data_IF_074955506256
#
_entry.id   IF_074955506256
#
_cell.length_a   1.000
_cell.length_b   1.000
_cell.length_c   1.000
_cell.angle_alpha   90.00
_cell.angle_beta   90.00
_cell.angle_gamma   90.00
#
_symmetry.space_group_name_H-M   'P 1'
#
loop_
_entity.id
_entity.type
_entity.pdbx_description
1 polymer ?
#
# COMPACT_ATOMS: atom_id res chain seq x y z
N UNK A 1 73.88 34.99 -1.10
CA UNK A 1 73.27 33.93 -1.31
C UNK A 1 73.93 32.85 -0.59
N UNK A 2 73.64 32.06 0.54
CA UNK A 2 74.01 31.23 1.24
C UNK A 2 72.93 29.94 1.49
N UNK A 3 72.59 29.05 0.16
CA UNK A 3 71.64 28.01 0.70
C UNK A 3 71.98 26.50 1.38
N UNK A 4 71.90 27.20 2.98
CA UNK A 4 72.18 26.18 3.65
C UNK A 4 71.53 25.10 3.70
N UNK A 5 71.69 23.38 3.59
CA UNK A 5 70.75 22.35 3.57
C UNK A 5 70.78 22.10 4.82
N UNK A 6 70.08 22.29 6.16
CA UNK A 6 69.91 21.65 7.22
C UNK A 6 69.97 20.13 6.91
N UNK A 7 70.70 19.26 7.43
CA UNK A 7 70.24 17.76 7.48
C UNK A 7 70.54 17.50 9.14
N UNK A 8 69.12 17.45 9.60
CA UNK A 8 68.50 16.94 10.91
C UNK A 8 68.00 15.54 10.84
N UNK A 9 68.74 14.75 11.51
CA UNK A 9 67.47 13.21 12.13
C UNK A 9 66.38 13.94 12.20
N UNK A 10 66.02 14.56 13.39
CA UNK A 10 64.78 15.48 14.02
C UNK A 10 64.64 16.60 14.00
N UNK A 11 63.83 17.17 13.29
CA UNK A 11 63.51 18.66 13.55
C UNK A 11 62.18 19.15 14.47
N UNK A 12 62.87 19.80 15.70
CA UNK A 12 61.22 19.93 16.56
C UNK A 12 61.10 21.47 16.45
N UNK A 13 59.90 21.43 15.72
CA UNK A 13 59.50 22.77 15.62
C UNK A 13 57.92 23.15 16.41
N UNK A 14 57.72 23.91 17.04
CA UNK A 14 56.26 24.69 17.86
C UNK A 14 55.07 24.71 17.24
N UNK A 15 55.64 25.44 15.61
CA UNK A 15 54.80 25.37 14.70
C UNK A 15 55.14 25.93 13.41
N UNK A 16 54.92 24.86 12.66
CA UNK A 16 55.11 24.68 10.92
C UNK A 16 54.38 24.91 9.62
N UNK A 17 54.42 26.42 9.62
CA UNK A 17 53.42 26.84 8.65
C UNK A 17 54.15 26.99 7.01
N UNK A 18 54.09 26.37 6.29
CA UNK A 18 54.55 25.97 5.04
C UNK A 18 53.31 26.44 3.68
N UNK A 19 53.65 27.49 2.77
CA UNK A 19 52.67 27.94 1.54
C UNK A 19 52.93 27.06 0.85
N UNK A 20 53.68 26.09 0.66
CA UNK A 20 53.48 24.85 -0.18
C UNK A 20 54.72 23.76 -0.21
N UNK A 21 54.26 22.73 0.26
CA UNK A 21 55.33 21.76 0.25
C UNK A 21 55.03 21.11 -0.93
N UNK A 22 56.25 21.01 -1.72
CA UNK A 22 56.54 19.92 -2.96
C UNK A 22 57.15 18.55 -2.54
N UNK A 23 56.53 17.54 -2.48
CA UNK A 23 56.36 16.60 -2.01
C UNK A 23 57.22 15.42 -3.41
N UNK A 24 57.73 16.20 -4.48
CA UNK A 24 58.27 15.44 -5.70
C UNK A 24 59.37 14.33 -5.21
N UNK A 25 60.00 14.54 -3.98
CA UNK A 25 61.21 13.67 -3.99
C UNK A 25 61.81 12.81 -2.55
N UNK A 26 60.71 12.89 -2.23
CA UNK A 26 61.02 11.75 -0.70
C UNK A 26 61.65 10.23 -1.12
N UNK A 27 62.13 9.81 -1.09
CA UNK A 27 63.06 8.33 -1.55
C UNK A 27 62.03 7.34 -0.79
N UNK A 28 61.57 7.79 0.25
CA UNK A 28 61.05 6.70 1.58
C UNK A 28 59.08 5.91 0.60
N UNK A 29 59.05 5.35 0.89
CA UNK A 29 57.89 4.43 0.02
C UNK A 29 56.91 5.23 0.85
N UNK A 30 56.82 5.69 2.00
CA UNK A 30 55.69 5.97 3.20
C UNK A 30 55.76 7.34 3.76
N UNK A 31 54.66 7.76 4.06
CA UNK A 31 54.51 9.20 5.20
C UNK A 31 53.97 8.94 6.54
N UNK A 32 54.64 9.37 7.52
CA UNK A 32 53.83 8.75 8.79
C UNK A 32 53.15 10.49 9.22
N UNK A 33 52.22 10.61 10.01
CA UNK A 33 51.83 11.46 10.63
C UNK A 33 51.96 10.87 11.99
N UNK A 34 52.21 11.71 13.22
CA UNK A 34 52.45 11.22 14.19
C UNK A 34 52.42 9.63 14.49
N UNK A 35 53.50 8.83 13.35
CA UNK A 35 54.07 7.90 13.89
C UNK A 35 55.48 7.88 13.20
N UNK A 36 56.95 6.96 13.55
CA UNK A 36 58.03 6.90 13.05
C UNK A 36 58.17 5.48 12.06
N UNK A 37 56.73 4.63 11.95
CA UNK A 37 56.66 3.47 11.39
C UNK A 37 55.54 3.30 10.64
N UNK A 38 55.52 4.40 9.56
CA UNK A 38 54.19 4.06 8.71
C UNK A 38 53.82 2.72 8.48
N UNK A 39 53.01 1.79 7.76
CA UNK A 39 52.83 0.80 7.77
C UNK A 39 51.88 0.61 6.43
N UNK A 40 51.56 2.18 5.82
CA UNK A 40 51.18 2.44 4.43
C UNK A 40 51.75 3.51 4.00
N UNK A 41 51.55 3.57 2.58
CA UNK A 41 52.01 5.05 1.78
C UNK A 41 51.49 5.90 2.68
N UNK A 42 50.48 6.23 3.21
CA UNK A 42 50.02 7.63 4.00
C UNK A 42 49.34 6.89 5.51
N UNK A 43 49.80 6.87 6.49
CA UNK A 43 49.65 6.50 7.95
C UNK A 43 49.37 7.41 8.61
N UNK A 44 48.68 8.15 8.99
CA UNK A 44 48.13 9.15 9.97
C UNK A 44 47.61 8.49 11.52
N UNK A 45 47.86 8.87 12.16
CA UNK A 45 47.49 8.27 13.62
C UNK A 45 46.99 9.39 14.55
N UNK A 46 45.90 8.97 15.19
CA UNK A 46 45.09 10.09 16.19
C UNK A 46 45.27 11.51 15.05
N UNK A 47 44.59 11.40 14.32
CA UNK A 47 44.60 12.40 13.49
C UNK A 47 43.59 12.50 12.44
N UNK A 48 43.48 13.58 11.53
CA UNK A 48 41.95 13.28 10.19
C UNK A 48 42.98 14.53 9.14
N UNK A 49 42.55 13.51 7.80
CA UNK A 49 42.77 14.68 7.33
C UNK A 49 41.36 15.29 6.58
N UNK A 50 41.99 16.74 6.68
CA UNK A 50 40.56 18.00 6.55
C UNK A 50 41.16 18.04 5.17
N UNK A 51 40.13 18.00 4.03
CA UNK A 51 40.56 18.38 2.79
C UNK A 51 39.19 19.87 2.44
N UNK A 52 39.79 20.78 2.66
CA UNK A 52 38.65 22.06 2.28
C UNK A 52 38.94 22.61 0.71
N UNK A 53 38.73 21.52 0.06
CA UNK A 53 37.74 22.32 -1.52
C UNK A 53 36.75 23.36 -1.83
N UNK A 54 36.60 24.12 -2.54
CA UNK A 54 35.57 24.54 -3.36
C UNK A 54 35.09 23.82 -4.13
N UNK A 55 35.53 23.20 -4.67
CA UNK A 55 35.50 22.32 -6.19
C UNK A 55 35.25 20.81 -5.82
N UNK A 56 34.89 20.26 -4.98
CA UNK A 56 34.50 18.67 -4.18
C UNK A 56 35.91 18.06 -4.08
N UNK A 57 36.22 16.90 -3.52
CA UNK A 57 37.22 16.00 -3.69
C UNK A 57 36.85 14.57 -3.53
N UNK A 58 37.29 13.95 -4.27
CA UNK A 58 37.11 12.35 -5.04
C UNK A 58 38.10 11.44 -4.28
N UNK A 59 37.78 10.55 -3.94
CA UNK A 59 38.81 9.58 -3.08
C UNK A 59 38.64 8.73 -4.08
N UNK A 60 39.64 7.94 -4.38
CA UNK A 60 39.69 6.91 -6.20
C UNK A 60 40.80 6.04 -5.31
N UNK A 61 39.85 5.12 -4.87
CA UNK A 61 40.43 4.06 -4.29
C UNK A 61 40.37 2.58 -4.68
N UNK A 62 41.16 1.70 -5.58
CA UNK A 62 41.46 0.43 -6.61
C UNK A 62 41.45 -0.53 -5.63
N UNK A 63 41.14 -0.38 -4.42
CA UNK A 63 40.54 -1.60 -3.90
C UNK A 63 39.16 -1.18 -2.05
N UNK A 64 39.82 -2.07 -1.31
CA UNK A 64 38.27 -1.84 -0.78
C UNK A 64 38.90 0.00 0.41
N UNK A 65 38.13 0.38 0.69
CA UNK A 65 37.96 1.10 1.30
C UNK A 65 37.30 0.94 2.92
N UNK A 66 38.02 0.70 4.38
CA UNK A 66 37.27 0.94 5.45
C UNK A 66 37.49 1.42 6.25
N UNK A 67 36.30 1.82 6.66
CA UNK A 67 35.98 3.08 7.69
C UNK A 67 35.09 2.72 8.70
N UNK A 68 34.84 3.29 9.80
CA UNK A 68 34.51 3.24 10.95
C UNK A 68 32.79 4.07 10.71
N UNK A 69 32.97 4.95 10.14
CA UNK A 69 31.92 5.66 9.81
C UNK A 69 31.47 6.78 8.60
N UNK A 70 30.78 6.84 7.33
CA UNK A 70 30.72 7.56 6.64
C UNK A 70 29.80 9.36 7.17
N UNK A 71 30.35 10.17 7.37
CA UNK A 71 29.06 11.02 7.30
C UNK A 71 29.37 11.84 6.29
N UNK A 72 27.48 12.32 5.28
CA UNK A 72 27.21 12.95 4.28
C UNK A 72 26.35 14.12 4.46
N UNK A 73 26.22 14.85 3.60
CA UNK A 73 25.79 16.43 3.89
C UNK A 73 24.99 16.21 2.60
N UNK A 74 24.82 15.03 2.13
CA UNK A 74 23.82 15.06 0.42
C UNK A 74 23.41 13.52 0.19
N UNK A 75 24.58 12.92 -0.67
CA UNK A 75 23.96 11.67 -1.11
C UNK A 75 25.53 10.84 -0.86
N UNK A 76 25.27 9.33 -0.82
CA UNK A 76 25.95 7.97 -0.93
C UNK A 76 25.14 7.45 -2.25
N UNK A 77 26.32 7.04 -3.16
CA UNK A 77 26.07 6.04 -4.47
C UNK A 77 27.14 5.13 -4.32
N UNK A 78 25.93 3.87 -3.80
CA UNK A 78 26.86 2.77 -4.00
C UNK A 78 26.39 1.75 -4.70
N UNK A 79 27.24 1.17 -5.98
CA UNK A 79 27.13 0.73 -7.09
C UNK A 79 27.37 -0.47 -7.13
N UNK A 80 27.69 -1.06 -6.40
CA UNK A 80 28.10 -2.20 -6.06
C UNK A 80 28.49 -3.44 -4.54
N UNK A 81 27.90 -4.11 -3.90
CA UNK A 81 27.90 -4.77 -2.67
C UNK A 81 28.55 -5.99 -2.91
N UNK A 82 29.94 -6.15 -2.80
CA UNK A 82 29.71 -7.71 -2.71
C UNK A 82 30.38 -8.47 -1.37
N UNK A 83 29.69 -8.48 -0.71
CA UNK A 83 29.62 -9.00 0.77
C UNK A 83 28.66 -10.04 0.94
N UNK A 84 28.54 -11.02 1.73
CA UNK A 84 27.65 -12.37 1.98
C UNK A 84 26.76 -12.00 2.84
N UNK A 85 26.86 -10.73 3.49
CA UNK A 85 25.30 -10.30 4.21
C UNK A 85 25.47 -8.67 4.10
N UNK A 86 24.36 -7.71 3.87
CA UNK A 86 24.78 -6.90 4.15
C UNK A 86 23.14 -6.12 5.32
N UNK A 87 23.77 -5.76 6.56
CA UNK A 87 22.92 -5.53 7.31
C UNK A 87 22.59 -4.29 7.50
N UNK A 88 21.85 -3.64 7.19
CA UNK A 88 20.96 -2.37 7.41
C UNK A 88 19.91 -2.36 9.03
N UNK A 89 21.14 -1.87 10.02
CA UNK A 89 19.92 -2.48 11.58
C UNK A 89 18.97 -0.77 11.49
N UNK A 90 19.62 0.04 11.02
CA UNK A 90 18.28 1.26 10.61
C UNK A 90 18.56 2.37 9.88
N UNK A 91 17.69 3.09 8.77
CA UNK A 91 17.97 4.11 8.29
C UNK A 91 17.15 5.22 8.37
N UNK A 92 17.72 5.96 9.08
CA UNK A 92 17.68 6.89 9.64
C UNK A 92 17.55 8.52 8.43
N UNK A 93 16.54 8.19 7.75
CA UNK A 93 16.80 9.59 6.92
C UNK A 93 16.11 10.93 7.54
N UNK A 94 17.11 12.32 7.77
CA UNK A 94 16.50 13.55 8.70
C UNK A 94 16.44 14.54 7.47
N UNK A 95 15.65 14.43 6.90
CA UNK A 95 15.30 15.77 5.93
C UNK A 95 13.98 16.15 6.40
N UNK A 96 13.44 17.39 6.65
CA UNK A 96 12.81 17.96 7.22
C UNK A 96 11.55 18.55 5.33
N UNK A 97 11.99 18.13 4.60
CA UNK A 97 11.32 19.04 3.44
C UNK A 97 10.90 18.39 2.52
N UNK A 98 10.81 16.90 2.13
CA UNK A 98 9.76 16.66 0.92
C UNK A 98 9.51 14.85 1.57
N UNK A 99 8.19 14.60 0.61
CA UNK A 99 7.95 13.42 1.15
C UNK A 99 9.40 12.41 0.30
N UNK A 100 9.43 11.19 1.30
CA UNK A 100 10.67 10.27 1.32
C UNK A 100 10.13 8.75 0.47
N UNK A 101 10.39 8.48 -0.81
CA UNK A 101 10.30 7.23 -1.36
C UNK A 101 11.42 6.41 -0.79
N UNK A 102 11.44 5.00 0.25
CA UNK A 102 12.94 4.05 0.10
C UNK A 102 12.05 3.38 -0.62
N UNK A 103 12.51 3.41 -2.09
CA UNK A 103 12.27 2.68 -3.01
C UNK A 103 13.24 0.84 -2.73
N UNK A 104 12.49 -0.14 -2.12
CA UNK A 104 13.25 -1.28 -1.96
C UNK A 104 13.06 -2.02 -2.65
N UNK A 105 14.08 -1.61 -4.39
CA UNK A 105 13.96 -1.83 -5.47
C UNK A 105 14.75 -3.51 -5.52
N UNK A 106 15.10 -3.86 -4.60
CA UNK A 106 15.38 -5.01 -4.29
C UNK A 106 16.24 -5.79 -2.49
N UNK A 107 15.47 -6.17 -2.09
CA UNK A 107 16.05 -7.13 -0.95
C UNK A 107 15.89 -8.94 -1.81
N UNK A 108 17.12 -8.71 -2.34
CA UNK A 108 17.35 -9.90 -2.81
C UNK A 108 18.27 -10.42 -1.44
N UNK A 109 18.47 -10.88 -0.62
CA UNK A 109 19.62 -11.78 -0.09
C UNK A 109 19.13 -13.33 -0.15
N UNK A 110 20.35 -13.90 -0.44
CA UNK A 110 20.45 -15.20 -0.15
C UNK A 110 20.13 -16.40 -1.59
N UNK A 111 20.95 -17.62 -1.72
CA UNK A 111 20.92 -18.45 -2.83
C UNK A 111 19.42 -19.20 -2.63
N UNK A 112 18.53 -18.87 -1.68
CA UNK A 112 16.97 -19.27 -1.60
C UNK A 112 15.71 -18.19 -1.91
N UNK A 113 16.50 -17.07 -2.09
CA UNK A 113 15.36 -15.91 -2.14
C UNK A 113 13.79 -15.69 -1.82
N UNK A 114 14.04 -15.59 -0.78
CA UNK A 114 12.88 -15.74 0.42
C UNK A 114 12.90 -14.12 0.61
N UNK A 115 11.87 -13.47 0.96
CA UNK A 115 11.56 -11.99 1.20
C UNK A 115 10.28 -12.45 2.72
N UNK A 116 10.94 -11.30 3.63
CA UNK A 116 9.60 -11.48 4.53
C UNK A 116 9.57 -9.77 5.03
N UNK A 117 8.24 -10.00 4.99
CA UNK A 117 8.19 -8.73 5.59
C UNK A 117 7.46 -8.56 6.92
N UNK A 118 8.08 -8.26 7.59
CA UNK A 118 8.24 -8.26 8.96
C UNK A 118 8.61 -9.11 10.45
N UNK A 119 8.39 -9.69 10.94
CA UNK A 119 9.07 -10.45 12.34
C UNK A 119 9.04 -12.12 11.86
N UNK A 120 10.35 -12.48 12.21
CA UNK A 120 10.30 -14.04 12.51
C UNK A 120 11.24 -14.89 11.63
N UNK A 121 11.18 -16.32 11.23
CA UNK A 121 11.97 -16.62 9.97
C UNK A 121 11.11 -17.08 8.54
N UNK A 122 11.11 -17.00 7.53
CA UNK A 122 10.18 -16.95 6.58
C UNK A 122 10.26 -19.03 6.19
N UNK A 123 8.91 -18.73 6.57
CA UNK A 123 8.41 -20.33 5.85
C UNK A 123 8.38 -20.39 4.72
N UNK A 124 7.88 -19.32 3.61
CA UNK A 124 7.57 -19.36 2.06
C UNK A 124 7.84 -18.22 1.84
N UNK A 125 9.16 -18.30 0.22
CA UNK A 125 10.08 -17.50 -0.46
C UNK A 125 9.23 -16.02 -0.66
N UNK A 126 7.97 -15.42 0.11
CA UNK A 126 7.76 -13.99 0.02
C UNK A 126 5.94 -15.08 1.31
N UNK A 127 6.31 -14.05 2.16
CA UNK A 127 5.91 -13.86 3.46
C UNK A 127 5.85 -12.79 4.35
N UNK A 128 4.34 -12.57 4.76
CA UNK A 128 4.21 -10.87 5.32
C UNK A 128 3.39 -11.68 6.75
N UNK A 129 4.23 -11.60 8.12
CA UNK A 129 4.28 -11.48 9.40
C UNK A 129 4.22 -10.17 10.38
N UNK A 130 3.47 -10.04 10.88
CA UNK A 130 3.64 -8.95 12.23
C UNK A 130 3.58 -7.47 12.15
N UNK A 131 2.28 -7.50 11.08
CA UNK A 131 2.33 -6.04 10.90
C UNK A 131 1.04 -5.98 10.95
N UNK A 132 0.05 -5.08 11.94
CA UNK A 132 -1.32 -4.77 11.88
C UNK A 132 -1.95 -3.30 11.52
N UNK A 133 -2.77 -3.17 10.23
CA UNK A 133 -3.52 -2.39 10.57
C UNK A 133 -4.77 -2.81 10.66
N UNK A 134 -5.40 -2.04 12.17
CA UNK A 134 -6.68 -2.64 12.83
C UNK A 134 -7.62 -2.16 11.69
N UNK A 135 -8.22 -2.99 11.65
CA UNK A 135 -9.26 -2.40 10.88
C UNK A 135 -10.63 -2.43 12.40
N UNK A 136 -11.25 -1.87 12.73
CA UNK A 136 -12.56 -2.14 14.48
C UNK A 136 -13.73 -2.77 13.77
N UNK A 137 -13.91 -3.70 13.56
CA UNK A 137 -15.32 -4.73 13.61
C UNK A 137 -15.30 -6.28 14.78
N UNK A 138 -16.68 -5.42 15.14
CA UNK A 138 -17.32 -6.48 16.11
C UNK A 138 -16.09 -7.72 16.96
N UNK A 139 -17.28 -7.69 18.29
CA UNK A 139 -16.40 -9.00 19.62
C UNK A 139 -15.93 -10.02 19.21
N UNK A 140 -14.63 -10.00 20.01
CA UNK A 140 -14.42 -11.38 19.75
C UNK A 140 -13.29 -11.67 20.99
N UNK A 141 -12.73 -12.70 21.00
CA UNK A 141 -11.24 -13.35 21.53
C UNK A 141 -10.34 -13.18 21.94
N UNK A 142 -9.19 -12.27 22.34
CA UNK A 142 -7.27 -12.86 22.39
C UNK A 142 -7.23 -13.28 23.28
N UNK A 143 -5.77 -14.04 22.43
CA UNK A 143 -5.09 -14.31 23.56
C UNK A 143 -4.14 -13.31 24.23
N UNK A 144 -4.36 -12.97 25.32
CA UNK A 144 -3.34 -12.40 26.33
C UNK A 144 -1.70 -13.03 26.38
N UNK A 145 -0.77 -12.77 25.87
CA UNK A 145 0.57 -13.25 26.41
C UNK A 145 0.35 -13.11 27.74
N UNK A 146 0.27 -14.44 28.56
CA UNK A 146 0.04 -14.64 29.86
C UNK A 146 -0.71 -15.74 29.89
N UNK A 147 -1.39 -16.89 28.84
CA UNK A 147 -1.66 -17.72 29.23
C UNK A 147 -3.20 -17.41 29.88
N UNK A 148 -4.04 -16.53 29.57
CA UNK A 148 -5.12 -16.45 30.33
C UNK A 148 -5.95 -15.98 28.60
N UNK A 149 -7.32 -16.69 28.28
CA UNK A 149 -8.05 -15.70 27.54
C UNK A 149 -8.69 -14.93 27.55
N UNK A 150 -8.58 -13.65 27.67
CA UNK A 150 -8.77 -11.94 27.93
C UNK A 150 -10.16 -11.98 27.37
N UNK A 151 -11.21 -11.93 28.12
CA UNK A 151 -13.07 -11.09 27.21
C UNK A 151 -12.44 -9.42 27.33
N UNK A 152 -12.15 -9.15 26.27
CA UNK A 152 -12.19 -7.55 25.72
C UNK A 152 -13.20 -7.22 25.45
N UNK A 153 -13.97 -6.67 25.90
CA UNK A 153 -14.88 -6.29 25.41
C UNK A 153 -14.99 -4.87 24.53
N UNK A 154 -15.04 -5.21 23.37
CA UNK A 154 -14.98 -3.99 22.02
C UNK A 154 -14.58 -4.42 20.55
N UNK A 155 -14.51 -3.75 19.81
CA UNK A 155 -14.13 -4.02 18.15
C UNK A 155 -12.75 -4.87 18.19
N UNK A 156 -12.91 -6.11 17.88
CA UNK A 156 -11.79 -7.09 17.85
C UNK A 156 -11.33 -6.56 15.78
N UNK A 157 -10.07 -6.13 15.96
CA UNK A 157 -9.63 -5.82 14.67
C UNK A 157 -9.60 -6.96 13.34
N UNK A 158 -9.91 -6.64 12.60
CA UNK A 158 -9.23 -7.80 11.65
C UNK A 158 -8.05 -7.09 11.29
N UNK A 159 -7.38 -8.24 11.03
CA UNK A 159 -6.26 -8.32 10.65
C UNK A 159 -5.27 -8.14 8.93
N UNK A 160 -5.45 -7.62 8.39
CA UNK A 160 -5.22 -7.25 6.81
C UNK A 160 -3.33 -7.66 6.72
N UNK A 161 -2.83 -8.15 6.39
CA UNK A 161 -1.20 -8.00 5.99
C UNK A 161 -1.08 -8.00 4.48
N UNK A 162 -2.08 -7.57 3.48
CA UNK A 162 -1.87 -7.04 2.16
C UNK A 162 -3.29 -6.75 1.66
N UNK A 163 -3.36 -5.49 1.06
CA UNK A 163 -4.10 -4.76 0.61
C UNK A 163 -3.45 -4.31 -0.99
N UNK A 164 -4.04 -4.57 -2.20
CA UNK A 164 -3.72 -4.10 -3.50
C UNK A 164 -4.58 -3.10 -3.62
N UNK A 165 -4.07 -1.93 -4.58
CA UNK A 165 -4.56 -0.90 -5.22
C UNK A 165 -5.46 -1.68 -6.30
N UNK A 166 -4.66 -2.85 -7.39
CA UNK A 166 -5.19 -3.91 -8.20
C UNK A 166 -5.56 -5.21 -7.90
N UNK A 167 -5.31 -5.85 -8.80
CA UNK A 167 -5.65 -7.47 -8.53
C UNK A 167 -4.34 -8.27 -7.75
N UNK A 168 -4.74 -9.16 -7.24
CA UNK A 168 -3.71 -10.32 -7.15
C UNK A 168 -3.63 -11.46 -8.55
N UNK A 169 -2.96 -11.61 -9.62
CA UNK A 169 -2.72 -12.71 -10.30
C UNK A 169 -2.27 -13.82 -9.46
N UNK A 170 -3.06 -14.54 -9.15
CA UNK A 170 -2.32 -16.64 -8.79
C UNK A 170 -2.79 -17.18 -9.70
N UNK A 171 -1.50 -18.21 -9.99
CA UNK A 171 -2.28 -19.20 -10.48
C UNK A 171 -2.89 -20.14 -9.94
N UNK A 172 -2.97 -20.02 -8.37
CA UNK A 172 -3.61 -20.72 -7.33
C UNK A 172 -3.76 -20.18 -6.51
N UNK A 173 -4.89 -20.15 -5.91
CA UNK A 173 -5.63 -19.36 -4.86
C UNK A 173 -6.28 -20.23 -4.00
N UNK A 174 -5.39 -20.39 -2.39
CA UNK A 174 -5.59 -21.03 -1.40
C UNK A 174 -6.55 -20.09 -0.34
N UNK A 175 -7.81 -20.61 -0.20
CA UNK A 175 -8.57 -20.08 0.84
C UNK A 175 -8.48 -21.38 2.36
N UNK A 176 -8.51 -21.69 2.82
CA UNK A 176 -8.47 -22.95 4.15
C UNK A 176 -10.07 -22.76 4.53
N UNK A 177 -10.18 -24.33 4.42
CA UNK A 177 -11.44 -24.72 5.04
C UNK A 177 -11.46 -26.32 5.16
N UNK A 178 -11.34 -26.28 6.82
CA UNK A 178 -10.79 -27.46 7.46
C UNK A 178 -12.10 -27.83 8.69
N UNK A 179 -12.65 -28.64 9.22
CA UNK A 179 -13.86 -28.97 9.76
C UNK A 179 -13.08 -28.75 11.18
N UNK A 180 -12.00 -29.11 11.19
CA UNK A 180 -11.30 -28.33 12.90
C UNK A 180 -11.27 -27.22 13.36
N UNK A 181 -11.12 -26.36 11.81
CA UNK A 181 -11.32 -25.19 12.13
C UNK A 181 -12.33 -24.51 12.42
N UNK A 182 -13.91 -25.23 12.45
CA UNK A 182 -15.19 -24.86 12.57
C UNK A 182 -15.45 -25.37 13.25
N UNK A 183 -16.32 -24.49 14.41
CA UNK A 183 -17.14 -25.05 15.70
C UNK A 183 -18.74 -24.45 15.10
N UNK A 184 -19.54 -25.17 15.77
CA UNK A 184 -21.09 -24.91 15.79
C UNK A 184 -21.35 -25.20 14.31
N UNK A 185 -21.35 -26.26 13.41
CA UNK A 185 -21.51 -26.57 12.30
C UNK A 185 -23.02 -26.70 12.63
N UNK A 186 -24.30 -26.51 11.56
CA UNK A 186 -25.37 -26.60 11.80
C UNK A 186 -26.16 -26.76 10.32
N UNK A 187 -26.73 -27.30 9.83
CA UNK A 187 -27.28 -27.47 8.55
C UNK A 187 -28.09 -26.03 8.40
N UNK A 188 -28.22 -25.52 7.35
CA UNK A 188 -28.81 -24.29 6.63
C UNK A 188 -30.54 -24.75 6.43
N UNK A 189 -31.35 -24.15 6.80
CA UNK A 189 -32.87 -24.55 6.65
C UNK A 189 -33.31 -24.41 5.51
N UNK A 190 -33.79 -25.53 4.74
CA UNK A 190 -33.77 -24.85 3.04
C UNK A 190 -34.86 -24.14 2.96
N UNK A 191 -36.07 -23.75 3.05
CA UNK A 191 -37.06 -23.14 3.41
C UNK A 191 -36.74 -22.01 4.00
N UNK A 192 -35.95 -21.66 4.45
CA UNK A 192 -35.94 -20.30 4.78
C UNK A 192 -34.73 -19.84 3.71
N UNK A 193 -33.89 -20.73 3.32
CA UNK A 193 -32.95 -20.33 2.34
C UNK A 193 -33.33 -19.83 1.46
N UNK A 194 -34.51 -20.34 0.72
CA UNK A 194 -35.46 -20.27 -0.75
C UNK A 194 -35.88 -18.51 -0.29
N UNK A 195 -36.52 -18.72 0.88
CA UNK A 195 -37.07 -17.00 1.19
C UNK A 195 -35.89 -16.18 1.17
N UNK A 196 -34.68 -15.98 1.52
CA UNK A 196 -33.73 -15.52 1.77
C UNK A 196 -33.30 -15.13 -0.15
N UNK A 197 -32.95 -16.42 -0.98
CA UNK A 197 -32.99 -16.17 -2.33
C UNK A 197 -33.56 -15.47 -3.01
N UNK A 198 -34.72 -15.35 -2.90
CA UNK A 198 -36.09 -15.17 -3.55
C UNK A 198 -36.34 -13.49 -3.02
N UNK A 199 -35.75 -12.87 -1.84
CA UNK A 199 -35.78 -11.06 -1.90
C UNK A 199 -34.40 -10.56 -1.93
N UNK A 200 -33.14 -11.18 -2.84
CA UNK A 200 -31.90 -10.86 -3.07
C UNK A 200 -31.71 -10.29 -4.82
N UNK A 201 -31.85 -9.15 -4.84
CA UNK A 201 -31.90 -8.95 -6.24
C UNK A 201 -30.33 -9.07 -6.84
N UNK A 202 -30.54 -10.11 -8.15
CA UNK A 202 -29.06 -9.91 -9.21
C UNK A 202 -29.68 -8.69 -9.70
N UNK A 203 -28.08 -8.10 -10.14
CA UNK A 203 -28.36 -6.84 -10.83
C UNK A 203 -27.19 -6.95 -12.15
N UNK A 204 -27.25 -6.33 -13.47
CA UNK A 204 -25.87 -5.91 -13.81
C UNK A 204 -25.47 -4.44 -13.62
N UNK A 205 -24.20 -4.19 -13.61
CA UNK A 205 -24.22 -2.73 -13.34
C UNK A 205 -22.52 -1.84 -13.96
N UNK A 206 -21.78 -0.99 -13.94
CA UNK A 206 -20.90 -0.84 -14.58
C UNK A 206 -20.16 -0.18 -13.73
N UNK A 207 -19.03 0.01 -12.80
CA UNK A 207 -18.05 0.93 -12.14
C UNK A 207 -18.15 1.89 -12.81
N UNK A 208 -17.89 3.17 -11.73
CA UNK A 208 -17.59 4.48 -12.10
C UNK A 208 -16.02 4.62 -12.33
N UNK A 209 -16.01 3.78 -11.50
CA UNK A 209 -14.01 3.88 -11.66
C UNK A 209 -13.89 2.40 -12.92
N UNK A 210 -13.78 2.87 -14.10
CA UNK A 210 -13.71 2.53 -15.36
C UNK A 210 -12.08 2.14 -16.05
N UNK A 211 -11.20 3.08 -14.77
CA UNK A 211 -9.88 3.12 -15.08
C UNK A 211 -9.67 1.69 -14.53
N UNK A 212 -10.03 1.15 -13.22
CA UNK A 212 -9.52 0.44 -12.84
C UNK A 212 -10.31 -1.27 -12.46
N UNK A 213 -11.48 -1.24 -13.43
CA UNK A 213 -12.34 -2.21 -12.91
C UNK A 213 -12.97 -2.60 -14.94
N UNK A 214 -12.27 -1.79 -16.08
CA UNK A 214 -12.54 -1.70 -17.19
C UNK A 214 -14.33 -1.56 -17.51
N UNK A 215 -14.42 -0.81 -19.03
CA UNK A 215 -15.84 -0.16 -18.85
C UNK A 215 -16.36 -1.83 -19.86
N UNK A 216 -16.74 -2.37 -18.97
CA UNK A 216 -17.70 -3.48 -19.30
C UNK A 216 -18.82 -3.92 -18.38
N UNK A 217 -20.33 -4.30 -19.13
CA UNK A 217 -21.00 -5.17 -17.54
C UNK A 217 -20.80 -6.00 -16.81
N UNK A 218 -21.16 -6.00 -15.51
CA UNK A 218 -21.05 -6.98 -14.82
C UNK A 218 -22.33 -7.14 -14.54
N UNK A 219 -22.06 -8.84 -13.70
CA UNK A 219 -23.27 -9.25 -13.17
C UNK A 219 -22.75 -9.15 -11.73
N UNK A 220 -24.11 -8.87 -11.06
CA UNK A 220 -23.67 -9.06 -9.46
C UNK A 220 -24.76 -8.85 -8.30
N UNK A 221 -24.48 -8.08 -7.28
CA UNK A 221 -25.63 -7.89 -6.23
C UNK A 221 -25.27 -6.72 -5.44
N UNK A 222 -25.71 -5.51 -5.00
CA UNK A 222 -25.31 -4.53 -4.12
C UNK A 222 -25.56 -5.03 -2.80
N UNK A 223 -25.05 -4.86 -2.16
CA UNK A 223 -24.12 -4.78 -1.01
C UNK A 223 -25.47 -4.89 0.18
N UNK A 224 -25.78 -3.56 -0.24
CA UNK A 224 -27.10 -2.74 0.51
C UNK A 224 -28.05 -3.36 0.69
N UNK A 225 -28.52 -4.10 -0.62
CA UNK A 225 -29.61 -4.85 -0.67
C UNK A 225 -29.78 -5.97 -0.65
N UNK A 226 -28.74 -6.92 -0.21
CA UNK A 226 -28.17 -7.91 0.55
C UNK A 226 -28.39 -8.00 2.15
N UNK A 227 -27.82 -6.82 2.45
CA UNK A 227 -27.52 -6.67 4.29
C UNK A 227 -28.77 -6.89 4.86
N UNK A 228 -30.13 -6.40 4.54
CA UNK A 228 -31.07 -6.47 5.44
C UNK A 228 -31.85 -8.10 5.23
N UNK A 229 -31.63 -8.93 4.27
CA UNK A 229 -31.94 -10.29 4.18
C UNK A 229 -30.73 -11.72 5.03
N UNK A 230 -29.45 -10.74 4.51
CA UNK A 230 -28.35 -11.93 5.02
C UNK A 230 -27.60 -10.94 5.40
N UNK A 231 -27.22 -10.25 6.52
CA UNK A 231 -26.17 -8.98 6.99
C UNK A 231 -25.18 -9.68 7.27
N UNK A 232 -24.86 -11.07 7.94
CA UNK A 232 -23.40 -11.57 8.03
C UNK A 232 -22.66 -11.37 6.62
N UNK A 233 -23.30 -11.63 5.56
CA UNK A 233 -22.71 -11.47 4.55
C UNK A 233 -22.01 -10.13 3.45
N UNK A 234 -22.19 -9.11 4.73
CA UNK A 234 -21.81 -7.59 4.20
C UNK A 234 -21.18 -6.97 5.69
N UNK A 235 -19.79 -6.70 5.49
CA UNK A 235 -19.20 -6.44 6.12
C UNK A 235 -19.39 -4.64 5.72
N UNK A 236 -18.64 -3.69 6.58
CA UNK A 236 -18.29 -2.49 5.72
C UNK A 236 -16.96 -1.78 6.24
N UNK A 237 -16.42 -1.25 5.34
CA UNK A 237 -14.82 -0.20 5.84
C UNK A 237 -15.35 0.85 5.80
N UNK A 238 -13.65 1.85 6.22
CA UNK A 238 -13.55 2.98 6.25
C UNK A 238 -12.86 3.44 4.76
N UNK A 239 -13.18 3.57 3.97
CA UNK A 239 -12.43 3.83 2.28
C UNK A 239 -12.97 5.17 1.37
N UNK A 240 -12.00 5.38 0.56
CA UNK A 240 -12.56 5.77 -0.59
C UNK A 240 -13.18 5.97 -1.06
N UNK A 241 -15.01 6.32 -2.05
CA UNK A 241 -15.46 5.61 -2.86
C UNK A 241 -15.53 7.11 -4.27
N UNK A 242 -15.38 6.26 -5.65
CA UNK A 242 -15.24 7.13 -6.77
C UNK A 242 -16.58 8.03 -7.01
N UNK A 243 -17.24 8.82 -5.71
CA UNK A 243 -18.36 9.21 -5.92
C UNK A 243 -18.12 10.47 -6.43
N UNK A 244 -17.45 11.43 -6.60
CA UNK A 244 -17.07 12.49 -7.23
C UNK A 244 -16.26 12.17 -8.87
N UNK A 245 -15.26 11.29 -9.17
CA UNK A 245 -14.97 11.14 -10.12
C UNK A 245 -14.64 12.05 -11.29
N UNK A 246 -13.92 12.79 -11.51
CA UNK A 246 -14.35 14.54 -12.15
C UNK A 246 -12.71 15.26 -12.11
N UNK A 247 -12.39 15.68 -13.32
CA UNK A 247 -11.32 16.56 -13.68
C UNK A 247 -11.73 17.84 -12.74
N UNK A 248 -10.56 18.31 -12.04
CA UNK A 248 -10.77 19.61 -11.50
C UNK A 248 -9.46 20.53 -11.97
N UNK A 249 -9.79 21.68 -11.55
CA UNK A 249 -8.35 22.75 -11.56
C UNK A 249 -8.46 23.75 -10.35
N UNK A 250 -7.10 23.28 -10.10
CA UNK A 250 -6.75 23.97 -9.30
C UNK A 250 -6.22 25.57 -9.29
N UNK A 251 -6.70 26.60 -8.28
CA UNK A 251 -6.41 27.99 -8.30
C UNK A 251 -6.41 28.15 -6.72
N UNK A 252 -4.98 28.97 -6.98
CA UNK A 252 -4.40 29.69 -5.21
C UNK A 252 -5.70 29.86 -4.39
N UNK A 253 -5.63 29.74 -3.09
CA UNK A 253 -6.57 30.68 -2.23
C UNK A 253 -5.49 31.09 -1.37
N UNK A 254 -4.87 30.45 -0.17
CA UNK A 254 -3.65 31.59 0.66
C UNK A 254 -2.84 30.60 -0.01
N UNK A 255 -1.54 31.16 0.92
CA UNK A 255 0.14 30.56 1.01
C UNK A 255 -0.17 29.24 1.65
N UNK A 256 -1.08 28.15 2.16
CA UNK A 256 -1.41 27.26 2.59
C UNK A 256 -2.58 26.43 2.16
N UNK A 257 -3.05 27.00 1.46
CA UNK A 257 -5.01 26.77 1.07
C UNK A 257 -4.87 26.24 -0.45
N UNK A 258 -5.66 25.60 -1.31
CA UNK A 258 -6.04 25.68 -2.51
C UNK A 258 -7.81 25.51 -2.71
N UNK A 259 -8.26 26.35 -3.73
CA UNK A 259 -9.28 25.97 -4.37
C UNK A 259 -9.42 24.71 -5.33
N UNK A 260 -10.06 23.68 -5.09
CA UNK A 260 -10.25 22.46 -6.58
C UNK A 260 -11.60 22.95 -7.09
N UNK A 261 -11.96 24.04 -8.23
CA UNK A 261 -12.40 23.33 -8.90
C UNK A 261 -13.27 22.11 -10.03
N UNK A 262 -14.16 21.74 -9.40
CA UNK A 262 -14.87 20.60 -10.31
C UNK A 262 -15.14 20.86 -11.99
N UNK A 263 -15.57 19.96 -12.65
CA UNK A 263 -15.45 20.71 -13.91
C UNK A 263 -16.90 19.91 -14.70
N UNK A 264 -17.21 18.88 -13.84
CA UNK A 264 -18.67 18.06 -14.61
C UNK A 264 -19.46 18.15 -13.57
N UNK A 265 -19.33 18.15 -11.93
CA UNK A 265 -19.58 17.34 -10.77
C UNK A 265 -19.81 18.84 -9.88
N UNK A 266 -20.50 18.56 -9.01
CA UNK A 266 -21.20 19.67 -8.01
C UNK A 266 -20.79 19.13 -6.47
N UNK A 267 -20.64 19.50 -5.25
CA UNK A 267 -19.96 19.48 -4.25
C UNK A 267 -21.39 19.09 -3.12
N UNK A 268 -22.65 19.12 -3.71
CA UNK A 268 -23.50 18.47 -2.67
C UNK A 268 -23.23 17.39 -2.25
N UNK A 269 -22.36 16.38 -2.23
CA UNK A 269 -22.29 15.34 -1.46
C UNK A 269 -21.30 15.70 -0.68
N UNK A 270 -20.20 16.44 0.08
CA UNK A 270 -19.36 17.35 0.17
C UNK A 270 -19.80 18.12 1.32
N UNK A 271 -19.15 17.94 2.58
CA UNK A 271 -19.05 18.99 4.17
C UNK A 271 -17.92 19.24 4.30
N UNK A 272 -18.25 20.61 5.32
CA UNK A 272 -16.70 20.72 5.87
C UNK A 272 -16.19 19.51 6.78
N UNK A 273 -15.15 19.17 6.35
CA UNK A 273 -14.21 17.94 7.15
C UNK A 273 -14.37 16.84 6.84
N UNK A 274 -15.24 16.77 5.61
CA UNK A 274 -14.28 15.56 4.49
C UNK A 274 -13.32 15.62 4.06
N UNK A 275 -12.90 14.00 4.30
CA UNK A 275 -11.24 13.90 3.46
C UNK A 275 -11.54 13.42 2.03
N UNK A 276 -10.92 13.70 1.14
CA UNK A 276 -11.06 13.55 -0.50
C UNK A 276 -8.75 13.39 -0.57
N UNK A 277 -9.25 12.25 -1.45
CA UNK A 277 -8.24 11.63 -2.38
C UNK A 277 -9.03 12.32 -3.62
N UNK A 278 -7.50 12.74 -4.03
CA UNK A 278 -6.70 13.43 -5.25
C UNK A 278 -5.85 12.71 -5.77
N UNK A 279 -5.69 12.62 -6.98
CA UNK A 279 -4.82 11.96 -8.00
C UNK A 279 -4.09 13.40 -9.12
N UNK A 280 -3.00 13.65 -8.83
CA UNK A 280 -2.16 14.61 -9.71
C UNK A 280 -1.78 13.25 -11.14
N UNK A 281 -1.65 14.54 -12.49
CA UNK A 281 -1.85 13.71 -13.58
C UNK A 281 -0.39 12.50 -13.36
N UNK A 282 -0.04 12.05 -12.52
CA UNK A 282 0.78 11.01 -12.15
C UNK A 282 0.59 9.54 -11.57
N UNK A 283 -0.80 9.45 -11.19
CA UNK A 283 -1.72 9.21 -10.51
C UNK A 283 -0.82 9.06 -9.00
N UNK A 284 -0.80 9.91 -8.60
CA UNK A 284 -0.32 10.34 -7.34
C UNK A 284 -1.20 10.41 -6.14
N UNK A 285 -1.46 9.25 -5.37
CA UNK A 285 -2.63 9.93 -4.39
C UNK A 285 -2.04 11.00 -3.63
N UNK A 286 -2.83 12.45 -3.07
CA UNK A 286 -3.07 12.84 -2.22
C UNK A 286 -3.93 13.32 -1.58
N UNK A 287 -4.10 12.92 -0.50
CA UNK A 287 -5.30 13.15 0.83
C UNK A 287 -5.11 14.19 1.43
N UNK A 288 -6.62 14.90 1.12
CA UNK A 288 -6.76 16.65 1.64
C UNK A 288 -8.12 16.65 2.77
N UNK A 289 -8.16 17.90 3.59
CA UNK A 289 -9.19 17.88 3.85
C UNK A 289 -10.18 18.97 3.34
N UNK A 290 -11.53 19.22 3.28
CA UNK A 290 -12.22 20.46 3.32
C UNK A 290 -12.60 20.76 4.17
N UNK A 291 -12.03 22.35 3.64
CA UNK A 291 -12.68 23.47 4.70
C UNK A 291 -13.68 23.98 4.39
N UNK A 292 -13.97 24.48 3.15
CA UNK A 292 -15.47 24.44 2.35
C UNK A 292 -15.98 23.86 0.98
N UNK A 293 -17.28 24.39 0.95
CA UNK A 293 -17.51 23.82 -0.45
C UNK A 293 -18.62 25.30 -1.11
N UNK A 294 -18.52 25.37 -2.59
CA UNK A 294 -19.62 26.08 -3.13
C UNK A 294 -19.86 26.02 -4.72
N UNK A 295 -20.81 25.13 -4.93
CA UNK A 295 -21.31 25.10 -5.75
C UNK A 295 -20.76 23.68 -6.60
N UNK A 296 -19.26 24.38 -7.22
CA UNK A 296 -18.47 23.45 -7.88
C UNK A 296 -16.90 23.48 -7.55
N UNK A 297 -16.76 24.38 -6.58
CA UNK A 297 -15.29 24.67 -5.82
C UNK A 297 -14.97 24.02 -4.41
N UNK A 298 -14.15 23.48 -3.67
CA UNK A 298 -13.87 23.29 -3.00
C UNK A 298 -12.95 24.07 -2.16
N UNK A 299 -12.64 24.50 -1.02
CA UNK A 299 -11.59 24.86 -0.80
C UNK A 299 -10.54 23.97 0.37
N UNK A 300 -9.30 23.40 0.34
CA UNK A 300 -8.69 22.08 0.72
C UNK A 300 -7.72 22.82 1.73
N UNK A 301 -7.15 21.84 2.67
CA UNK A 301 -6.58 22.50 3.40
C UNK A 301 -5.02 22.14 3.45
N UNK A 302 -4.77 21.83 2.03
CA UNK A 302 -3.31 21.99 1.79
C UNK A 302 -2.63 23.01 0.25
N UNK A 303 -1.78 23.55 0.16
CA UNK A 303 -1.64 23.79 -0.53
C UNK A 303 -1.00 23.05 -2.09
N UNK A 304 -2.21 22.72 -2.75
CA UNK A 304 -1.70 21.59 -3.75
C UNK A 304 -0.85 22.38 -4.90
N UNK A 305 -0.49 23.36 -5.28
CA UNK A 305 0.07 23.68 -6.18
C UNK A 305 1.69 23.78 -5.74
N UNK A 306 1.53 23.69 -4.92
CA UNK A 306 3.82 22.99 -4.16
C UNK A 306 3.29 21.42 -4.52
N UNK A 307 2.45 20.73 -4.45
CA UNK A 307 2.46 19.44 -4.19
C UNK A 307 2.29 18.43 -5.15
N UNK A 308 1.16 18.93 -6.34
CA UNK A 308 1.44 18.84 -8.41
C UNK A 308 2.58 18.15 -8.47
N UNK A 309 3.02 17.46 -9.01
CA UNK A 309 4.16 17.35 -9.85
C UNK A 309 4.17 18.23 -10.43
N UNK A 310 5.32 18.99 -11.12
CA UNK A 310 5.84 20.10 -12.54
C UNK A 310 5.01 19.39 -13.38
N UNK A 311 3.89 19.18 -14.37
CA UNK A 311 3.56 18.89 -14.99
C UNK A 311 3.47 20.02 -16.35
N UNK A 312 4.03 19.06 -17.39
CA UNK A 312 4.25 20.32 -18.90
C UNK A 312 2.96 19.29 -19.86
N UNK A 313 1.67 20.18 -19.89
CA UNK A 313 0.82 19.33 -20.72
C UNK A 313 1.84 18.97 -22.23
N UNK A 314 1.02 17.73 -22.97
CA UNK A 314 1.52 17.86 -24.51
C UNK A 314 0.27 18.68 -25.31
N UNK A 315 0.46 18.21 -26.60
CA UNK A 315 -0.52 18.28 -27.40
C UNK A 315 -1.96 18.28 -27.32
N UNK A 316 -1.78 16.89 -26.62
CA UNK A 316 -2.89 15.98 -26.93
C UNK A 316 -3.59 16.17 -25.50
N UNK A 317 -2.96 16.14 -24.24
CA UNK A 317 -3.55 16.74 -23.43
C UNK A 317 -4.43 17.96 -23.35
N UNK A 318 -3.87 18.51 -23.59
CA UNK A 318 -4.15 20.31 -24.08
C UNK A 318 -5.94 19.76 -25.02
N UNK A 319 -5.94 18.94 -26.02
CA UNK A 319 -7.21 18.83 -27.13
C UNK A 319 -8.35 18.29 -25.85
N UNK A 320 -7.69 17.43 -24.68
CA UNK A 320 -8.27 16.66 -23.90
C UNK A 320 -8.57 17.69 -22.67
N UNK A 321 -8.18 18.89 -22.85
CA UNK A 321 -8.81 19.74 -21.28
C UNK A 321 -7.84 19.95 -20.67
N UNK A 322 -6.62 18.87 -20.57
CA UNK A 322 -5.66 18.95 -19.01
C UNK A 322 -5.08 20.22 -19.35
N UNK A 323 -4.65 20.69 -18.15
CA UNK A 323 -3.70 21.95 -18.11
C UNK A 323 -2.73 21.60 -16.62
N UNK A 324 -1.76 22.72 -17.03
CA UNK A 324 -0.52 22.47 -15.94
C UNK A 324 -1.31 22.15 -14.31
N UNK A 325 -2.63 22.62 -13.98
CA UNK A 325 -2.35 22.54 -12.56
C UNK A 325 -4.37 21.86 -12.64
N UNK A 326 -4.16 20.86 -13.52
CA UNK A 326 -5.25 19.81 -13.37
C UNK A 326 -5.14 18.54 -12.58
N UNK A 327 -6.15 18.45 -12.20
CA UNK A 327 -6.21 17.29 -10.98
C UNK A 327 -7.19 16.12 -11.21
N UNK A 328 -7.31 14.63 -11.00
CA UNK A 328 -7.87 14.40 -10.74
C UNK A 328 -8.69 14.24 -9.59
N UNK A 329 -9.70 14.34 -9.14
CA UNK A 329 -10.41 14.33 -7.79
C UNK A 329 -11.43 12.95 -8.05
N UNK A 330 -11.07 12.08 -7.14
CA UNK A 330 -11.64 10.28 -7.38
C UNK A 330 -12.73 10.36 -6.31
N UNK A 331 -13.07 11.22 -5.07
CA UNK A 331 -13.95 10.87 -4.29
C UNK A 331 -13.71 11.26 -2.50
N UNK A 332 -14.82 11.10 -1.62
CA UNK A 332 -14.75 10.91 -0.46
C UNK A 332 -14.41 10.12 0.16
N UNK A 333 -13.82 10.13 1.49
CA UNK A 333 -13.58 9.07 2.35
C UNK A 333 -15.16 8.68 3.18
N UNK A 334 -15.61 7.20 2.94
CA UNK A 334 -16.52 6.82 3.62
C UNK A 334 -16.43 6.17 5.06
N UNK A 335 -16.73 6.34 5.91
CA UNK A 335 -16.57 5.02 7.56
C UNK A 335 -17.36 3.58 6.55
N UNK A 336 -17.95 3.66 6.07
CA UNK A 336 -19.52 2.09 5.37
C UNK A 336 -19.06 2.23 3.75
N UNK A 337 -18.06 1.91 3.62
CA UNK A 337 -17.77 1.69 2.31
C UNK A 337 -18.12 -0.24 2.56
N UNK A 338 -19.16 -0.71 1.60
CA UNK A 338 -19.68 -2.13 1.67
C UNK A 338 -18.76 -3.22 1.11
N UNK A 339 -18.53 -4.18 1.69
CA UNK A 339 -18.26 -5.33 1.36
C UNK A 339 -18.77 -6.67 0.94
N UNK A 340 -19.00 -7.17 0.40
CA UNK A 340 -19.88 -8.30 0.39
C UNK A 340 -19.18 -9.89 -0.25
N UNK A 341 -19.22 -10.41 1.13
CA UNK A 341 -18.86 -12.13 0.74
C UNK A 341 -20.08 -13.15 0.13
N UNK A 342 -19.49 -13.06 -1.46
CA UNK A 342 -20.29 -13.84 -2.36
C UNK A 342 -20.64 -15.09 -1.65
N UNK A 343 -19.56 -16.01 -1.64
CA UNK A 343 -19.52 -17.57 -0.99
C UNK A 343 -21.07 -18.16 0.37
N UNK A 344 -20.65 -16.69 0.81
CA UNK A 344 -22.12 -16.45 1.85
C UNK A 344 -23.65 -16.81 0.84
N UNK A 345 -23.44 -16.19 -0.18
CA UNK A 345 -24.92 -16.11 -1.23
C UNK A 345 -24.90 -17.55 -2.12
N UNK A 346 -23.83 -18.06 -2.32
CA UNK A 346 -24.05 -19.23 -3.12
C UNK A 346 -23.79 -20.19 -1.89
N UNK A 347 -23.70 -20.25 -0.72
CA UNK A 347 -23.84 -21.24 0.23
C UNK A 347 -25.20 -21.73 0.39
N UNK A 348 -26.09 -20.26 0.58
CA UNK A 348 -26.90 -20.24 0.81
C UNK A 348 -28.12 -20.94 -0.57
N UNK A 349 -27.66 -20.32 -1.89
CA UNK A 349 -28.20 -20.65 -3.16
C UNK A 349 -28.17 -22.05 -3.07
N UNK A 350 -27.67 -23.02 -2.79
CA UNK A 350 -27.03 -24.27 -2.82
C UNK A 350 -28.16 -24.70 -1.93
N UNK A 351 -28.17 -24.30 -0.64
CA UNK A 351 -29.42 -24.77 0.58
C UNK A 351 -31.25 -24.36 -0.02
N UNK A 352 -31.16 -23.39 -1.00
CA UNK A 352 -32.53 -23.13 -1.81
C UNK A 352 -32.88 -24.06 -2.96
N UNK A 353 -31.42 -24.12 -3.85
CA UNK A 353 -31.57 -25.27 -5.09
C UNK A 353 -32.03 -27.11 -4.19
N UNK A 354 -31.75 -27.03 -3.42
CA UNK A 354 -32.33 -28.14 -2.54
C UNK A 354 -33.75 -28.19 -1.78
N UNK A 355 -34.14 -27.09 -1.78
CA UNK A 355 -35.54 -26.84 -1.39
C UNK A 355 -35.96 -26.70 -2.79
N UNK A 356 -35.75 -26.51 -3.78
CA UNK A 356 -36.73 -26.49 -4.88
C UNK A 356 -36.81 -27.75 -5.43
N UNK A 357 -35.49 -28.38 -5.34
CA UNK A 357 -35.65 -29.56 -5.88
C UNK A 357 -36.59 -30.89 -5.14
N UNK A 358 -36.96 -30.37 -3.99
CA UNK A 358 -37.78 -31.20 -3.16
C UNK A 358 -39.23 -30.83 -3.59
N UNK A 359 -39.09 -29.42 -3.50
CA UNK A 359 -40.72 -28.90 -3.82
C UNK A 359 -41.20 -29.68 -5.14
N UNK A 360 -40.22 -29.79 -6.21
CA UNK A 360 -40.34 -30.27 -7.85
C UNK A 360 -40.94 -31.50 -7.56
N UNK A 361 -40.13 -32.05 -6.31
CA UNK A 361 -40.37 -34.19 -6.20
C UNK A 361 -41.42 -34.16 -6.07
N UNK A 362 -41.93 -33.72 -4.68
CA UNK A 362 -43.36 -33.92 -4.21
C UNK A 362 -44.55 -33.28 -5.35
N UNK A 363 -44.50 -32.22 -5.76
CA UNK A 363 -45.36 -31.59 -7.02
C UNK A 363 -45.49 -32.73 -8.41
N UNK A 364 -44.01 -33.40 -8.86
CA UNK A 364 -44.20 -34.50 -9.31
C UNK A 364 -44.82 -35.47 -8.98
N UNK A 365 -45.17 -36.01 -7.56
CA UNK A 365 -45.52 -37.20 -6.83
C UNK A 365 -47.12 -37.04 -6.92
N UNK A 366 -47.73 -35.77 -6.52
CA UNK A 366 -49.25 -34.73 -6.80
C UNK A 366 -49.84 -35.51 -8.02
N UNK A 367 -49.19 -34.54 -9.41
CA UNK A 367 -49.40 -34.70 -10.30
C UNK A 367 -49.56 -36.33 -11.15
N UNK A 368 -48.80 -37.52 -10.51
CA UNK A 368 -48.78 -38.84 -10.89
C UNK A 368 -50.20 -39.15 -10.40
N UNK A 369 -50.33 -39.12 -9.03
CA UNK A 369 -51.39 -39.73 -8.14
C UNK A 369 -52.98 -39.03 -8.67
N UNK A 370 -52.70 -37.67 -9.06
CA UNK A 370 -53.81 -37.18 -9.86
C UNK A 370 -54.32 -37.74 -10.59
N UNK A 371 -53.30 -38.09 -11.60
CA UNK A 371 -53.56 -38.47 -12.96
C UNK A 371 -54.05 -40.11 -12.40
N UNK A 372 -53.32 -41.06 -11.68
CA UNK A 372 -54.10 -42.33 -11.86
C UNK A 372 -55.75 -42.05 -11.18
N UNK A 373 -56.34 -41.16 -10.35
CA UNK A 373 -57.10 -41.05 -9.77
C UNK A 373 -58.14 -40.80 -10.56
N UNK A 374 -57.60 -39.51 -11.87
CA UNK A 374 -58.38 -39.40 -13.21
C UNK A 374 -59.14 -40.53 -13.78
N UNK A 375 -57.40 -41.40 -14.20
CA UNK A 375 -57.66 -42.14 -15.26
C UNK A 375 -58.79 -43.31 -14.05
N UNK A 376 -59.07 -43.79 -12.98
CA UNK A 376 -60.13 -44.46 -12.17
C UNK A 376 -61.20 -44.09 -12.30
N UNK A 377 -61.51 -42.40 -12.05
CA UNK A 377 -62.68 -41.83 -12.18
C UNK A 377 -63.37 -41.92 -13.57
N UNK A 378 -62.51 -41.88 -15.10
CA UNK A 378 -62.68 -42.19 -16.07
C UNK A 378 -63.30 -43.15 -16.79
N UNK A 379 -62.92 -44.47 -15.96
CA UNK A 379 -63.12 -45.69 -16.18
C UNK A 379 -64.36 -46.48 -15.31
N UNK A 380 -64.36 -45.21 -14.12
CA UNK A 380 -66.21 -45.95 -13.66
C UNK A 380 -66.99 -44.71 -14.15
N UNK A 381 -67.55 -44.17 -15.00
CA UNK A 381 -67.74 -43.48 -16.05
C UNK A 381 -68.08 -44.38 -16.88
N UNK A 382 -67.45 -44.97 -18.00
CA UNK A 382 -67.77 -45.25 -19.25
C UNK A 382 -68.16 -46.98 -19.27
N UNK A 383 -68.67 -46.97 -17.60
CA UNK A 383 -69.66 -48.04 -17.06
C UNK A 383 -70.65 -48.07 -17.93
#
# INVERSE_FOLDING_TARGET
MISGYVYASTLNVSTFNLASVGLSTLTASSIGINTNGPTSALDIRNGGINVSSSSGFSIVATGDISCRSIYLTSSLNLSTFSASTVSVSSLLTTSTTSTQNVNFVTILSSATGKILLGTGTPTYRFEINGGSVATSFTTGWRYGYGGGATNVPGPIPDFISMKTDLGIWASIFYATSDQRIKKNIQQLEEEQALQVVRQIRPVTYQYIDQQHHHNQIEYGFIAQDVKPVLPYAVRSESDFIPNIYDLADITAHTESTSIVTLRTKNTDDLGQGDILKILDLHETPLIVNVLNTCHTSIVVDTNLLVRVSEYSPTEEDRKNNIHAHTVFVYGKKVGDVHILEKNAIFSVGIAAIKEIDRLVLEQRRMIADQGKRIAELQNELRI
#
